data_IF_141843098734
#
_entry.id   IF_141843098734
#
_cell.length_a   1.000
_cell.length_b   1.000
_cell.length_c   1.000
_cell.angle_alpha   90.00
_cell.angle_beta   90.00
_cell.angle_gamma   90.00
#
_symmetry.space_group_name_H-M   'P 1'
#
loop_
_entity.id
_entity.type
_entity.pdbx_description
1 polymer ?
#
# COMPACT_ATOMS: atom_id res chain seq x y z
N UNK A 1 13.69 0.93 22.60
CA UNK A 1 12.73 0.37 21.92
C UNK A 1 11.25 1.12 22.38
N UNK A 2 10.41 1.74 21.57
CA UNK A 2 9.03 1.86 22.19
C UNK A 2 8.58 0.44 21.39
N UNK A 3 7.36 0.29 22.08
CA UNK A 3 6.40 -1.27 21.53
C UNK A 3 5.63 -0.13 20.87
N UNK A 4 5.30 1.01 20.78
CA UNK A 4 4.52 1.36 20.44
C UNK A 4 4.70 1.73 18.81
N UNK A 5 6.12 1.48 18.29
CA UNK A 5 6.64 1.69 16.95
C UNK A 5 5.82 0.30 16.05
N UNK A 6 5.78 -0.68 16.67
CA UNK A 6 5.03 -1.49 15.77
C UNK A 6 3.21 -2.05 15.83
N UNK A 7 3.02 -0.74 16.52
CA UNK A 7 1.42 -0.27 15.79
C UNK A 7 1.60 1.18 15.01
N UNK A 8 2.91 1.45 14.46
CA UNK A 8 2.49 2.69 13.47
C UNK A 8 2.77 4.18 13.93
N UNK A 9 2.98 4.06 15.52
CA UNK A 9 3.18 5.35 16.35
C UNK A 9 4.77 6.11 16.36
N UNK A 10 4.64 6.48 15.45
CA UNK A 10 5.93 7.33 15.01
C UNK A 10 5.37 8.37 13.84
N UNK A 11 6.45 9.53 13.88
CA UNK A 11 6.34 10.81 12.62
C UNK A 11 6.83 10.36 11.38
N UNK A 12 6.55 10.12 9.91
CA UNK A 12 6.87 10.67 8.82
C UNK A 12 6.36 10.80 7.63
N UNK A 13 7.38 11.67 7.01
CA UNK A 13 7.07 11.92 5.77
C UNK A 13 6.23 11.38 4.75
N UNK A 14 5.00 11.93 3.77
CA UNK A 14 4.09 10.45 3.02
C UNK A 14 5.39 9.87 1.90
N UNK A 15 6.35 10.41 1.81
CA UNK A 15 7.73 10.30 0.84
C UNK A 15 7.97 9.02 1.22
N UNK A 16 8.38 9.10 2.55
CA UNK A 16 9.17 7.81 3.50
C UNK A 16 8.29 6.54 3.46
N UNK A 17 6.96 7.25 4.12
CA UNK A 17 6.01 6.03 3.92
C UNK A 17 5.49 5.25 2.93
N UNK A 18 5.39 6.06 1.07
CA UNK A 18 5.34 5.29 0.32
C UNK A 18 6.78 4.87 -0.07
N UNK A 19 8.16 5.28 -0.30
CA UNK A 19 9.71 4.61 0.23
C UNK A 19 9.23 3.08 0.81
N UNK A 20 8.32 3.41 1.76
CA UNK A 20 8.34 1.63 2.72
C UNK A 20 7.64 0.97 2.14
N UNK A 21 6.09 1.00 1.64
CA UNK A 21 5.47 0.43 1.27
C UNK A 21 6.06 0.01 0.14
N UNK A 22 6.73 0.75 -1.25
CA UNK A 22 7.23 0.78 -2.28
C UNK A 22 7.74 -0.76 -2.62
N UNK A 23 8.68 -0.85 -1.35
CA UNK A 23 9.15 -2.72 -1.63
C UNK A 23 8.12 -3.44 -1.16
N UNK A 24 7.11 -3.48 -0.58
CA UNK A 24 6.00 -4.56 -0.49
C UNK A 24 5.21 -4.22 -1.76
N UNK A 25 4.37 -3.27 -2.25
CA UNK A 25 3.82 -3.59 -3.36
C UNK A 25 5.00 -4.16 -4.43
N UNK A 26 6.15 -4.05 -4.41
CA UNK A 26 6.94 -4.81 -5.55
C UNK A 26 7.92 -5.86 -4.93
N UNK A 27 7.07 -7.01 -4.34
CA UNK A 27 7.12 -8.03 -3.97
C UNK A 27 8.65 -8.39 -3.39
N UNK A 28 9.05 -7.51 -2.53
CA UNK A 28 10.39 -6.97 -2.18
C UNK A 28 11.44 -7.04 -2.89
N UNK A 29 11.15 -5.85 -3.91
CA UNK A 29 11.85 -5.37 -4.77
C UNK A 29 12.37 -3.57 -4.42
N UNK A 30 13.44 -3.53 -3.67
CA UNK A 30 13.76 -1.74 -3.48
C UNK A 30 13.78 -0.84 -4.90
N UNK A 31 13.43 -0.28 -5.10
CA UNK A 31 13.91 0.72 -5.92
C UNK A 31 13.56 1.91 -5.50
N UNK A 32 14.22 3.30 -5.50
CA UNK A 32 14.53 4.71 -4.68
C UNK A 32 13.07 5.21 -5.29
N UNK A 33 12.61 6.12 -4.67
CA UNK A 33 11.57 6.72 -5.44
C UNK A 33 12.05 8.18 -6.59
N UNK A 34 11.85 8.28 -7.36
CA UNK A 34 12.24 9.26 -7.95
C UNK A 34 10.93 10.42 -8.77
N UNK A 35 10.96 11.56 -8.41
CA UNK A 35 9.95 12.71 -9.00
C UNK A 35 10.89 12.99 -10.73
N UNK A 36 11.61 12.71 -10.97
CA UNK A 36 12.33 13.10 -12.24
C UNK A 36 13.00 11.63 -12.64
N UNK A 37 12.54 11.34 -14.42
CA UNK A 37 13.10 10.18 -14.56
C UNK A 37 14.18 10.82 -15.94
N UNK A 38 13.91 11.84 -16.47
CA UNK A 38 14.65 12.41 -17.51
C UNK A 38 14.77 14.04 -17.34
N UNK A 39 15.99 14.10 -17.69
CA UNK A 39 16.07 16.02 -18.04
C UNK A 39 16.46 15.58 -20.08
N UNK A 40 16.07 16.83 -20.63
CA UNK A 40 15.29 16.76 -22.13
C UNK A 40 15.99 18.47 -22.20
N UNK A 41 17.20 18.56 -23.55
CA UNK A 41 17.00 19.65 -23.76
C UNK A 41 15.70 19.79 -24.97
N UNK A 42 16.14 21.58 -25.51
CA UNK A 42 15.15 21.63 -26.12
C UNK A 42 14.59 20.83 -27.39
N UNK A 43 15.83 20.28 -27.82
CA UNK A 43 15.66 19.68 -28.85
C UNK A 43 15.06 18.15 -29.37
N UNK A 44 15.24 17.50 -27.25
CA UNK A 44 14.38 16.66 -27.28
C UNK A 44 15.42 15.37 -26.77
N UNK A 45 16.65 15.86 -26.85
CA UNK A 45 17.76 15.18 -26.43
C UNK A 45 18.04 14.79 -25.15
N UNK A 46 18.77 13.50 -24.74
CA UNK A 46 18.70 13.63 -23.15
C UNK A 46 20.40 14.12 -22.76
N UNK A 47 19.74 14.81 -22.13
CA UNK A 47 20.93 15.58 -21.11
C UNK A 47 21.27 14.67 -19.58
N UNK A 48 20.22 14.08 -18.95
CA UNK A 48 20.53 13.61 -18.08
C UNK A 48 19.35 12.52 -17.63
N UNK A 49 19.49 11.47 -16.92
CA UNK A 49 19.23 10.11 -16.73
C UNK A 49 19.17 9.40 -15.79
N UNK A 50 18.27 9.81 -14.94
CA UNK A 50 17.99 8.79 -14.04
C UNK A 50 17.70 7.43 -13.71
N UNK A 51 18.93 6.01 -13.95
CA UNK A 51 18.22 5.12 -14.07
C UNK A 51 17.86 4.34 -13.00
N UNK A 52 16.62 3.51 -13.47
CA UNK A 52 16.01 2.47 -12.39
C UNK A 52 17.60 1.81 -11.63
N UNK A 53 17.23 2.03 -10.46
CA UNK A 53 17.46 1.02 -9.44
C UNK A 53 17.38 -0.34 -9.14
N UNK A 54 17.52 -1.34 -9.17
CA UNK A 54 16.37 -2.72 -8.48
C UNK A 54 17.03 -3.52 -7.39
N UNK A 55 16.69 -3.14 -6.35
CA UNK A 55 17.63 -4.15 -5.36
C UNK A 55 16.27 -5.20 -5.08
N UNK A 56 16.85 -6.41 -4.69
CA UNK A 56 15.85 -7.55 -3.80
C UNK A 56 16.13 -7.25 -2.45
N UNK A 57 15.60 -6.70 -1.24
CA UNK A 57 15.67 -6.25 -0.06
C UNK A 57 14.63 -7.42 0.63
N UNK A 58 13.91 -7.78 0.44
CA UNK A 58 12.83 -9.06 1.04
C UNK A 58 12.39 -10.24 0.28
N UNK A 59 12.49 -11.67 0.43
CA UNK A 59 12.13 -12.49 -0.08
C UNK A 59 10.82 -12.72 -0.48
N UNK A 60 10.21 -12.22 -1.57
CA UNK A 60 9.04 -12.79 -2.18
C UNK A 60 7.69 -13.24 -0.63
N UNK A 61 8.26 -14.78 -0.83
CA UNK A 61 6.86 -15.14 0.37
C UNK A 61 6.41 -14.41 1.56
N UNK A 62 7.81 -14.00 2.33
CA UNK A 62 6.95 -13.00 3.57
C UNK A 62 6.22 -11.83 3.23
N UNK A 63 6.83 -11.27 1.95
CA UNK A 63 5.93 -10.25 1.37
C UNK A 63 4.94 -10.51 0.45
N UNK A 64 4.55 -11.93 0.03
CA UNK A 64 3.11 -12.47 -0.01
C UNK A 64 2.04 -12.56 0.90
N UNK A 65 2.64 -12.82 2.27
CA UNK A 65 1.63 -13.12 3.38
C UNK A 65 1.45 -11.67 3.61
N UNK A 66 2.29 -10.51 4.30
CA UNK A 66 2.06 -9.17 4.36
C UNK A 66 0.82 -8.67 3.32
N UNK A 67 1.24 -8.94 1.42
CA UNK A 67 0.05 -8.57 1.08
C UNK A 67 -1.36 -8.82 1.08
N UNK A 68 -1.46 -10.34 1.16
CA UNK A 68 -2.36 -11.77 2.11
C UNK A 68 -3.00 -10.62 2.53
N UNK A 69 -2.44 -10.03 4.01
CA UNK A 69 -3.09 -10.06 5.23
C UNK A 69 -3.20 -8.20 4.62
N UNK A 70 -2.61 -7.80 3.90
CA UNK A 70 -3.29 -6.26 3.43
C UNK A 70 -4.66 -6.50 2.57
N UNK A 71 -4.80 -7.33 2.07
CA UNK A 71 -5.88 -7.53 1.16
C UNK A 71 -6.77 -7.98 2.09
N UNK A 72 -6.79 -8.28 3.18
CA UNK A 72 -7.47 -8.67 4.44
C UNK A 72 -8.42 -7.49 5.04
N UNK A 73 -7.50 -6.10 4.38
CA UNK A 73 -8.22 -4.60 5.23
C UNK A 73 -9.81 -4.48 4.04
N UNK A 74 -9.72 -4.99 2.85
CA UNK A 74 -11.07 -5.00 2.30
C UNK A 74 -12.19 -5.60 2.58
N UNK A 75 -11.94 -6.97 2.92
CA UNK A 75 -12.75 -7.83 3.24
C UNK A 75 -13.43 -8.02 4.01
N UNK A 76 -12.70 -7.64 5.11
CA UNK A 76 -13.39 -7.65 6.88
C UNK A 76 -12.43 -6.74 7.68
N UNK A 77 -11.57 -5.93 7.34
CA UNK A 77 -10.83 -4.77 8.07
C UNK A 77 -11.80 -3.52 7.78
N UNK A 78 -10.72 -2.68 7.94
CA UNK A 78 -11.09 -1.05 7.86
C UNK A 78 -11.79 -0.66 6.51
N UNK A 79 -11.00 -1.21 5.22
CA UNK A 79 -11.06 -1.10 4.06
C UNK A 79 -12.51 -1.36 3.63
N UNK A 80 -13.25 -2.75 4.54
CA UNK A 80 -14.17 -3.24 4.02
C UNK A 80 -15.60 -2.73 3.73
N UNK A 81 -16.66 -3.35 2.15
CA UNK A 81 -17.43 -2.40 1.31
C UNK A 81 -16.71 -1.94 -0.11
N UNK A 82 -15.25 -2.07 -0.45
CA UNK A 82 -14.96 -1.79 -1.68
C UNK A 82 -15.24 -3.63 -3.14
N UNK A 83 -15.77 -3.21 -4.08
CA UNK A 83 -16.47 -4.42 -4.94
C UNK A 83 -15.45 -5.72 -4.67
N UNK A 84 -15.50 -6.65 -4.48
CA UNK A 84 -14.84 -8.02 -4.53
C UNK A 84 -14.51 -7.82 -5.92
N UNK A 85 -14.78 -7.86 -6.75
CA UNK A 85 -14.51 -8.01 -8.26
C UNK A 85 -13.37 -7.56 -8.75
N UNK A 86 -13.10 -5.84 -8.08
CA UNK A 86 -12.12 -5.24 -8.45
C UNK A 86 -10.81 -5.61 -7.39
N UNK A 87 -11.18 -6.39 -5.74
CA UNK A 87 -10.01 -6.58 -5.25
C UNK A 87 -9.42 -7.47 -5.40
N UNK A 88 -10.22 -8.34 -6.35
CA UNK A 88 -9.46 -10.09 -6.70
C UNK A 88 -8.88 -9.74 -8.19
N UNK A 89 -9.49 -8.73 -8.89
CA UNK A 89 -8.82 -8.29 -10.50
C UNK A 89 -7.33 -7.55 -9.92
N UNK A 90 -7.54 -6.77 -9.57
CA UNK A 90 -6.07 -6.24 -9.24
C UNK A 90 -5.08 -6.56 -7.95
N UNK A 91 -5.90 -7.15 -7.62
CA UNK A 91 -5.21 -8.09 -5.95
C UNK A 91 -4.90 -6.69 -4.58
N UNK A 92 -5.67 -5.81 -4.78
CA UNK A 92 -5.74 -5.04 -4.24
C UNK A 92 -5.62 -5.36 -2.86
N UNK A 93 -4.76 -4.46 -1.78
CA UNK A 93 -4.57 -4.57 -0.60
C UNK A 93 -3.90 -3.06 -0.31
N UNK A 94 -4.23 -2.53 1.51
CA UNK A 94 -3.86 -1.15 1.85
C UNK A 94 -3.77 -1.02 3.03
N UNK A 95 -3.02 0.04 3.81
CA UNK A 95 -4.01 0.04 5.28
C UNK A 95 -4.42 1.46 5.71
N UNK A 96 -5.08 1.20 6.26
CA UNK A 96 -5.61 2.61 7.20
C UNK A 96 -4.47 3.21 7.81
N UNK A 97 -4.09 4.53 8.37
CA UNK A 97 -3.86 5.21 9.43
C UNK A 97 -4.49 6.58 9.66
N UNK A 98 -4.96 6.38 11.47
CA UNK A 98 -5.38 7.78 11.64
C UNK A 98 -4.33 7.79 13.01
N UNK A 99 -4.38 9.39 13.27
CA UNK A 99 -3.34 9.42 14.14
C UNK A 99 -4.57 10.07 15.39
N UNK A 100 -4.10 10.25 16.61
CA UNK A 100 -4.40 10.91 18.15
C UNK A 100 -5.02 12.10 17.39
N UNK A 101 -6.22 11.89 18.26
CA UNK A 101 -7.14 13.06 17.90
C UNK A 101 -7.80 13.60 16.61
N UNK A 102 -7.54 12.50 15.45
CA UNK A 102 -8.12 12.57 13.98
C UNK A 102 -6.99 13.76 13.32
N UNK A 103 -6.20 14.31 13.88
CA UNK A 103 -5.10 15.23 13.06
C UNK A 103 -4.75 14.74 11.61
N UNK A 104 -4.38 13.05 11.64
CA UNK A 104 -3.95 12.79 10.12
C UNK A 104 -4.80 11.55 9.65
N UNK A 105 -5.77 11.34 8.62
CA UNK A 105 -5.81 10.63 7.84
C UNK A 105 -5.22 10.26 6.58
N UNK A 106 -4.64 9.03 7.05
CA UNK A 106 -3.85 7.95 5.73
C UNK A 106 -4.56 6.77 5.61
N UNK A 107 -3.96 6.58 3.45
CA UNK A 107 -4.42 5.19 3.34
C UNK A 107 -2.89 5.01 2.27
N UNK A 108 -2.13 4.07 2.90
CA UNK A 108 -1.71 3.17 1.75
C UNK A 108 -2.25 2.16 1.07
N UNK A 109 -2.04 1.88 -0.32
CA UNK A 109 -2.78 0.84 -1.05
C UNK A 109 -2.19 0.82 -2.30
N UNK A 110 -1.72 -0.85 -2.74
CA UNK A 110 -1.68 -1.16 -4.06
C UNK A 110 -2.54 -1.60 -5.18
N UNK A 111 -2.97 -1.74 -6.08
CA UNK A 111 -4.03 -1.99 -6.80
C UNK A 111 -3.59 -1.87 -8.17
N UNK A 112 -3.50 -3.37 -8.82
CA UNK A 112 -2.73 -3.22 -9.76
C UNK A 112 -1.28 -3.54 -10.07
N UNK A 113 -1.17 -2.70 -11.08
CA UNK A 113 0.06 -1.88 -11.19
C UNK A 113 0.96 -0.95 -10.56
N UNK A 114 -0.36 -0.18 -9.36
CA UNK A 114 -0.34 1.20 -8.75
C UNK A 114 -0.12 1.11 -7.24
N UNK A 115 1.06 1.57 -7.13
CA UNK A 115 0.87 1.96 -5.11
C UNK A 115 0.74 3.18 -5.09
N UNK A 116 -0.52 4.06 -4.34
CA UNK A 116 -0.91 5.14 -4.10
C UNK A 116 -0.73 5.26 -2.32
N UNK A 117 -0.38 6.23 -2.17
CA UNK A 117 -0.69 7.26 -0.51
C UNK A 117 -1.49 8.02 -0.40
N UNK A 118 -2.27 8.31 -0.01
CA UNK A 118 -3.26 9.73 0.11
C UNK A 118 -2.83 9.74 2.05
N UNK A 119 -2.83 10.92 2.02
CA UNK A 119 -2.96 11.96 3.13
C UNK A 119 -3.60 12.79 3.58
N UNK A 120 -4.25 12.80 4.29
CA UNK A 120 -5.11 14.65 4.81
C UNK A 120 -4.97 14.78 6.11
N UNK A 121 -4.65 15.89 6.44
CA UNK A 121 -4.01 16.91 7.26
C UNK A 121 -4.56 18.04 6.77
N UNK A 122 -3.80 18.98 8.53
CA UNK A 122 -3.62 20.26 8.00
C UNK A 122 -1.82 20.54 8.70
N UNK A 123 -1.46 21.53 7.85
CA UNK A 123 -0.08 22.11 8.31
C UNK A 123 0.11 22.16 9.51
N UNK A 124 -0.82 23.02 10.80
CA UNK A 124 -0.73 23.38 11.63
C UNK A 124 -1.50 22.22 12.92
N UNK A 125 -1.38 20.73 12.25
CA UNK A 125 -1.62 19.85 13.13
C UNK A 125 -2.93 20.13 14.02
N UNK A 126 -3.29 20.76 13.56
CA UNK A 126 -5.45 20.57 14.07
C UNK A 126 -5.96 19.51 13.73
N UNK A 127 -6.70 19.37 14.05
CA UNK A 127 -7.65 18.13 14.14
C UNK A 127 -8.53 18.24 12.97
N UNK A 128 -9.06 16.88 12.33
CA UNK A 128 -9.81 16.91 11.03
C UNK A 128 -11.08 15.84 11.85
N UNK A 129 -12.25 16.04 11.06
CA UNK A 129 -13.03 15.24 11.14
C UNK A 129 -13.21 14.14 10.65
N UNK A 130 -11.98 13.80 10.33
CA UNK A 130 -11.24 12.38 9.18
C UNK A 130 -10.71 11.38 9.72
N UNK A 131 -11.10 10.33 9.45
CA UNK A 131 -9.79 9.38 9.60
C UNK A 131 -9.44 8.87 8.32
N UNK A 132 -8.64 7.63 8.87
CA UNK A 132 -8.18 6.96 7.66
C UNK A 132 -9.41 5.95 6.57
N UNK A 133 -10.53 5.86 7.39
CA UNK A 133 -11.42 5.56 6.59
C UNK A 133 -12.39 6.05 5.70
N UNK A 134 -12.75 7.15 6.83
CA UNK A 134 -13.60 8.00 5.61
C UNK A 134 -13.33 9.37 5.22
N UNK A 135 -11.76 9.04 5.43
CA UNK A 135 -10.67 10.44 4.53
C UNK A 135 -10.35 9.76 3.41
N UNK A 136 -8.86 9.64 3.99
CA UNK A 136 -7.92 9.42 2.99
C UNK A 136 -8.08 7.56 1.82
N UNK A 137 -8.86 6.95 2.90
CA UNK A 137 -9.48 6.05 1.65
C UNK A 137 -10.56 6.01 0.56
N UNK A 138 -11.30 6.92 1.00
CA UNK A 138 -12.56 8.09 0.50
C UNK A 138 -11.66 8.16 -1.29
N UNK A 139 -10.56 9.15 -1.11
CA UNK A 139 -9.66 9.80 -2.03
C UNK A 139 -9.23 8.58 -2.97
N UNK A 140 -8.61 7.44 -2.34
CA UNK A 140 -7.98 6.27 -2.68
C UNK A 140 -8.97 5.64 -3.87
N UNK A 141 -10.01 5.18 -2.96
CA UNK A 141 -11.30 4.39 -4.13
C UNK A 141 -11.20 5.40 -5.28
N UNK A 142 -11.98 6.64 -5.17
CA UNK A 142 -12.14 7.24 -6.15
C UNK A 142 -11.15 7.60 -7.64
N UNK A 143 -9.67 7.75 -6.96
CA UNK A 143 -8.65 7.77 -7.79
C UNK A 143 -8.29 6.22 -8.51
N UNK A 144 -8.72 5.13 -7.77
CA UNK A 144 -8.45 3.73 -8.36
C UNK A 144 -9.67 3.69 -9.34
N UNK A 145 -10.80 4.38 -9.11
CA UNK A 145 -11.81 3.59 -9.82
C UNK A 145 -11.77 4.68 -11.40
N UNK A 146 -10.92 5.65 -10.94
CA UNK A 146 -11.20 7.00 -12.50
C UNK A 146 -10.28 6.30 -13.46
N UNK A 147 -8.53 5.68 -12.35
CA UNK A 147 -7.89 5.31 -13.65
C UNK A 147 -7.82 4.00 -13.99
N UNK A 148 -8.30 3.33 -13.27
CA UNK A 148 -8.63 1.41 -13.66
C UNK A 148 -7.58 0.92 -14.26
N UNK A 149 -6.61 0.33 -12.64
CA UNK A 149 -5.33 -0.45 -13.01
C UNK A 149 -4.87 -1.47 -13.58
N UNK A 150 -4.04 -1.69 -14.32
CA UNK A 150 -4.10 -3.02 -15.36
C UNK A 150 -4.08 -4.31 -14.17
N UNK A 151 -4.71 -5.38 -14.62
CA UNK A 151 -4.91 -6.12 -13.50
C UNK A 151 -4.05 -6.99 -14.06
N UNK A 152 -3.25 -7.77 -12.39
CA UNK A 152 -1.75 -8.29 -12.32
C UNK A 152 -3.07 -10.04 -12.12
N UNK A 153 -1.53 -10.63 -12.34
CA UNK A 153 -2.04 -12.63 -12.02
C UNK A 153 -1.64 -12.39 -10.98
N UNK A 154 -1.83 -13.54 -9.89
CA UNK A 154 -1.59 -13.64 -8.49
C UNK A 154 -0.80 -14.74 -8.23
N UNK A 155 0.90 -14.40 -8.28
CA UNK A 155 1.64 -14.98 -7.92
C UNK A 155 1.70 -16.34 -6.95
N UNK A 156 2.42 -17.57 -7.53
CA UNK A 156 1.99 -19.13 -7.08
C UNK A 156 3.42 -18.85 -6.45
N UNK A 157 3.52 -19.07 -5.43
CA UNK A 157 4.65 -19.55 -4.19
C UNK A 157 4.45 -20.89 -4.04
N UNK A 158 5.76 -21.69 -4.61
CA UNK A 158 5.53 -23.44 -3.80
C UNK A 158 5.68 -23.73 -2.86
N UNK A 159 6.44 -22.73 -1.95
CA UNK A 159 6.07 -22.73 -0.25
C UNK A 159 5.52 -22.37 0.77
N UNK A 160 4.28 -22.05 0.23
CA UNK A 160 3.24 -21.46 0.86
C UNK A 160 2.18 -22.55 0.26
N UNK A 161 1.42 -22.61 1.69
CA UNK A 161 0.20 -23.56 1.95
C UNK A 161 -1.05 -22.46 2.08
N UNK A 162 -2.32 -22.72 1.33
CA UNK A 162 -3.57 -22.35 1.66
C UNK A 162 -4.12 -23.66 2.52
N UNK A 163 -4.40 -23.40 3.12
CA UNK A 163 -5.44 -24.18 4.67
C UNK A 163 -6.34 -23.58 5.07
N UNK A 164 -7.43 -24.49 5.16
CA UNK A 164 -8.98 -24.05 5.40
C UNK A 164 -8.82 -23.77 6.89
N UNK A 165 -8.98 -22.86 7.75
CA UNK A 165 -9.07 -22.53 9.27
C UNK A 165 -10.68 -22.58 9.57
N UNK A 166 -10.77 -23.39 10.73
CA UNK A 166 -12.05 -22.79 12.04
C UNK A 166 -11.87 -20.86 12.42
N UNK A 167 -13.21 -20.33 11.92
CA UNK A 167 -13.01 -18.53 12.32
C UNK A 167 -12.54 -18.12 13.60
N UNK A 168 -13.31 -19.12 14.53
CA UNK A 168 -13.11 -19.16 16.04
C UNK A 168 -11.38 -19.37 16.68
N UNK A 169 -11.35 -20.29 16.10
CA UNK A 169 -10.05 -21.43 17.20
C UNK A 169 -8.92 -20.83 16.62
N UNK A 170 -9.08 -21.17 14.87
CA UNK A 170 -8.07 -20.54 14.18
C UNK A 170 -7.38 -22.54 13.54
N UNK A 171 -7.90 -23.26 13.82
CA UNK A 171 -7.72 -24.87 13.95
C UNK A 171 -8.27 -24.88 12.38
N UNK A 172 -6.86 -26.29 12.00
CA UNK A 172 -7.06 -26.37 10.55
C UNK A 172 -8.43 -27.45 10.49
N UNK A 173 -9.94 -27.06 9.88
CA UNK A 173 -10.71 -27.51 9.36
C UNK A 173 -10.66 -28.67 8.50
N UNK A 174 -10.21 -29.88 8.97
CA UNK A 174 -10.70 -31.34 7.91
C UNK A 174 -11.44 -31.53 7.17
#
# INVERSE_FOLDING_TARGET
RYPSLFIGSFEMSPFDAMQSYQVIAADGFYSPLRSIRDIKDLKGDIDLSYPYKIEQRIRPEPVHLLKFAMKQTFISGTARGYPRKKIDSWQAGGKTGTSDDQRDSWFVGFAGDLLVLVWLGFDDNRPTPLTGRSGALEVWKNFIDDIQPSSVERNNFPRIKYIWTDKKDGLVSG
#
